data_IF_096898550838
#
_entry.id   IF_096898550838
#
_cell.length_a   1.000
_cell.length_b   1.000
_cell.length_c   1.000
_cell.angle_alpha   90.00
_cell.angle_beta   90.00
_cell.angle_gamma   90.00
#
_symmetry.space_group_name_H-M   'P 1'
#
loop_
_entity.id
_entity.type
_entity.pdbx_description
1 polymer ?
#
# COMPACT_ATOMS: atom_id res chain seq x y z
N UNK A 1 16.77 1.38 -31.52
CA UNK A 1 16.88 0.84 -30.05
C UNK A 1 15.55 1.83 -29.56
N UNK A 2 14.24 0.53 -29.61
CA UNK A 2 12.84 1.88 -29.77
C UNK A 2 12.21 1.77 -28.10
N UNK A 3 12.75 2.70 -27.39
CA UNK A 3 11.69 3.07 -26.08
C UNK A 3 10.31 2.89 -26.46
N UNK A 4 9.52 1.89 -25.73
CA UNK A 4 8.33 1.86 -26.17
C UNK A 4 7.94 2.98 -25.04
N UNK A 5 6.82 3.86 -25.78
CA UNK A 5 5.80 5.05 -24.86
C UNK A 5 4.93 4.08 -24.24
N UNK A 6 5.16 4.51 -22.76
CA UNK A 6 4.64 4.68 -21.95
C UNK A 6 3.53 5.55 -21.21
N UNK A 7 2.38 6.53 -21.69
CA UNK A 7 1.64 7.63 -21.23
C UNK A 7 0.44 7.46 -21.37
N UNK A 8 -0.40 7.24 -20.51
CA UNK A 8 -1.51 7.83 -20.47
C UNK A 8 -1.80 8.73 -18.94
N UNK A 9 -2.54 9.62 -19.32
CA UNK A 9 -3.28 10.96 -19.27
C UNK A 9 -3.11 11.13 -17.22
N UNK A 10 -3.77 12.30 -17.15
CA UNK A 10 -3.67 13.06 -15.65
C UNK A 10 -4.63 13.20 -15.36
N UNK A 11 -5.19 13.54 -14.23
CA UNK A 11 -5.99 14.71 -13.78
C UNK A 11 -5.00 15.30 -12.47
N UNK A 12 -5.29 16.54 -12.72
CA UNK A 12 -4.89 17.91 -11.64
C UNK A 12 -5.71 17.35 -10.77
N UNK A 13 -4.94 17.45 -9.14
CA UNK A 13 -5.10 18.19 -7.79
C UNK A 13 -4.10 18.28 -7.17
N UNK A 14 -2.93 19.34 -6.86
CA UNK A 14 -2.44 19.36 -5.92
C UNK A 14 -3.06 19.10 -4.46
N UNK A 15 -3.01 17.77 -4.29
CA UNK A 15 -3.80 16.62 -2.72
C UNK A 15 -2.13 16.28 -2.53
N UNK A 16 -1.97 16.08 -0.70
CA UNK A 16 -0.59 15.61 -0.67
C UNK A 16 -0.10 14.81 -0.97
N UNK A 17 1.52 15.19 -1.65
CA UNK A 17 2.01 14.22 -2.71
C UNK A 17 2.15 12.84 -2.10
N UNK A 18 1.33 11.81 -2.61
CA UNK A 18 1.66 10.51 -2.87
C UNK A 18 2.22 10.64 -4.31
N UNK A 19 3.35 10.02 -4.11
CA UNK A 19 4.58 9.78 -5.21
C UNK A 19 4.29 8.49 -5.45
N UNK A 20 3.71 8.57 -7.33
CA UNK A 20 3.02 7.22 -7.52
C UNK A 20 4.20 6.10 -8.00
N UNK A 21 5.52 6.99 -8.29
CA UNK A 21 6.61 6.15 -8.61
C UNK A 21 7.33 5.47 -7.50
N UNK A 22 7.43 5.71 -6.30
CA UNK A 22 7.52 5.34 -4.90
C UNK A 22 6.56 3.98 -4.67
N UNK A 23 5.01 4.65 -4.85
CA UNK A 23 4.17 3.00 -4.98
C UNK A 23 4.81 1.99 -5.87
N UNK A 24 4.85 2.47 -6.99
CA UNK A 24 5.69 1.40 -8.07
C UNK A 24 7.04 0.19 -7.57
N UNK A 25 7.46 1.39 -6.97
CA UNK A 25 8.75 1.08 -6.31
C UNK A 25 8.37 -0.03 -5.35
N UNK A 26 7.31 0.09 -4.28
CA UNK A 26 6.86 -0.64 -3.36
C UNK A 26 6.47 -1.85 -3.96
N UNK A 27 5.61 -2.11 -5.01
CA UNK A 27 5.25 -3.04 -5.66
C UNK A 27 5.45 -3.96 -6.20
N UNK A 28 6.73 -3.50 -6.71
CA UNK A 28 7.64 -4.09 -7.35
C UNK A 28 9.56 -5.03 -6.32
N UNK A 29 9.00 -4.45 -5.08
CA UNK A 29 9.75 -5.00 -4.38
C UNK A 29 9.16 -5.81 -3.75
N UNK A 30 7.39 -6.04 -3.25
CA UNK A 30 7.07 -7.32 -2.62
C UNK A 30 6.96 -8.39 -3.94
N UNK A 31 6.54 -7.82 -5.02
CA UNK A 31 6.79 -8.64 -5.55
C UNK A 31 7.71 -9.56 -6.20
N UNK A 32 9.42 -8.58 -5.79
CA UNK A 32 10.71 -9.97 -6.11
C UNK A 32 10.89 -10.63 -5.01
N UNK A 33 10.08 -10.14 -3.68
CA UNK A 33 9.88 -11.33 -3.07
C UNK A 33 11.49 -11.46 -1.69
N UNK A 34 12.01 -10.43 -1.84
CA UNK A 34 13.19 -9.95 -1.45
C UNK A 34 12.88 -9.05 0.14
N UNK A 35 13.45 -9.23 1.01
CA UNK A 35 13.51 -8.25 1.90
C UNK A 35 12.84 -6.97 2.15
N UNK A 36 11.79 -6.28 2.74
CA UNK A 36 11.65 -4.76 2.10
C UNK A 36 12.98 -4.04 2.54
N UNK A 37 13.98 -4.82 3.46
CA UNK A 37 14.93 -3.81 3.50
C UNK A 37 15.86 -3.45 2.53
N UNK A 38 16.22 -4.60 2.34
CA UNK A 38 16.90 -4.86 0.58
C UNK A 38 16.69 -4.14 -0.28
N UNK A 39 15.38 -4.30 -0.60
CA UNK A 39 14.23 -3.91 -1.99
C UNK A 39 14.40 -2.40 -1.50
N UNK A 40 14.69 -1.36 -0.68
CA UNK A 40 13.87 -0.10 -0.97
C UNK A 40 15.04 0.69 -0.60
N UNK A 41 14.94 1.88 -0.89
CA UNK A 41 15.97 2.96 -0.52
C UNK A 41 15.23 3.60 0.91
N UNK A 42 17.26 4.03 1.30
CA UNK A 42 16.68 4.18 2.71
C UNK A 42 15.89 5.05 3.01
N UNK A 43 15.63 6.50 2.11
CA UNK A 43 14.28 6.89 2.18
C UNK A 43 12.82 6.79 2.02
N UNK A 44 12.81 6.11 1.28
CA UNK A 44 11.72 4.99 1.14
C UNK A 44 11.35 4.14 2.23
N UNK A 45 12.51 3.38 2.97
CA UNK A 45 12.13 3.10 4.64
C UNK A 45 11.88 3.99 5.50
N UNK A 46 12.40 5.86 4.92
CA UNK A 46 12.27 6.39 6.45
C UNK A 46 10.76 7.37 6.06
N UNK A 47 9.97 6.89 5.09
CA UNK A 47 8.90 7.13 5.04
C UNK A 47 7.35 6.89 5.16
N UNK A 48 7.58 6.57 6.90
CA UNK A 48 6.67 5.79 7.40
C UNK A 48 5.64 6.91 7.65
N UNK A 49 5.51 8.18 7.10
CA UNK A 49 4.39 9.01 7.25
C UNK A 49 3.41 8.63 6.04
N UNK A 50 3.61 7.69 4.98
CA UNK A 50 2.92 7.44 3.91
C UNK A 50 2.05 6.23 4.99
N UNK A 51 2.40 5.71 5.61
CA UNK A 51 0.97 4.55 6.41
C UNK A 51 -0.01 5.86 7.19
N UNK A 52 0.04 6.20 7.67
CA UNK A 52 -0.44 7.02 8.55
C UNK A 52 -1.14 7.85 7.95
N UNK A 53 -1.20 8.46 6.55
CA UNK A 53 -1.79 9.51 5.98
C UNK A 53 -2.70 9.21 5.89
N UNK A 54 -4.49 10.45 5.82
CA UNK A 54 -5.53 10.13 5.93
C UNK A 54 -5.96 9.27 4.85
N UNK A 55 -7.03 8.39 5.25
CA UNK A 55 -7.83 7.50 4.79
C UNK A 55 -8.52 8.05 3.85
N UNK A 56 -9.27 9.13 3.34
CA UNK A 56 -9.56 9.95 2.07
C UNK A 56 -8.41 9.80 1.07
N UNK A 57 -6.96 9.88 1.18
CA UNK A 57 -5.84 10.22 0.30
C UNK A 57 -5.63 8.77 -0.03
N UNK A 58 -5.98 7.84 0.83
CA UNK A 58 -5.88 6.64 0.26
C UNK A 58 -6.56 5.87 -0.66
N UNK A 59 -7.93 6.32 -0.51
CA UNK A 59 -9.67 5.84 -0.65
C UNK A 59 -9.08 7.14 -2.34
N UNK A 60 -9.03 8.05 -2.17
CA UNK A 60 -8.65 8.73 -3.65
C UNK A 60 -7.94 8.15 -4.49
N UNK A 61 -6.84 8.04 -4.11
CA UNK A 61 -5.74 7.17 -4.71
C UNK A 61 -6.03 6.23 -5.48
N UNK A 62 -6.59 4.76 -4.04
CA UNK A 62 -6.78 3.86 -4.74
C UNK A 62 -7.83 3.90 -6.54
N UNK A 63 -8.85 4.79 -6.41
CA UNK A 63 -9.16 5.21 -7.45
C UNK A 63 -8.25 4.83 -9.09
N UNK A 64 -7.35 5.76 -9.17
CA UNK A 64 -6.10 5.52 -10.16
C UNK A 64 -5.74 4.19 -10.10
N UNK A 65 -5.32 3.42 -9.41
CA UNK A 65 -4.66 1.98 -9.50
C UNK A 65 -6.07 0.31 -9.93
N UNK A 66 -5.58 -0.61 -10.40
CA UNK A 66 -6.29 -1.52 -9.64
C UNK A 66 -6.38 -2.49 -9.08
N UNK A 67 -6.94 -3.35 -8.86
CA UNK A 67 -7.01 -4.26 -7.73
C UNK A 67 -5.65 -4.90 -7.41
N UNK A 68 -5.27 -5.55 -8.47
CA UNK A 68 -3.94 -6.63 -7.87
C UNK A 68 -2.63 -5.26 -7.24
N UNK A 69 -2.65 -4.24 -7.60
CA UNK A 69 -1.59 -3.06 -7.27
C UNK A 69 -2.46 -2.89 -5.96
N UNK A 70 -3.39 -2.67 -5.66
CA UNK A 70 -4.33 -2.47 -4.15
C UNK A 70 -3.34 -3.30 -3.26
N UNK A 71 -4.12 -4.59 -3.79
CA UNK A 71 -3.45 -6.05 -3.25
C UNK A 71 -1.84 -6.09 -2.46
N UNK A 72 -1.32 -6.04 -3.82
CA UNK A 72 0.16 -4.95 -3.56
C UNK A 72 0.05 -4.39 -2.57
N UNK A 73 0.12 -3.19 -2.62
CA UNK A 73 0.25 -2.05 -1.93
C UNK A 73 -0.09 -2.65 -0.21
N UNK A 74 -1.19 -2.89 0.03
CA UNK A 74 -1.74 -3.90 0.87
C UNK A 74 -0.36 -4.54 1.85
N UNK A 75 -0.25 -5.46 1.22
CA UNK A 75 1.08 -6.61 1.66
C UNK A 75 2.52 -5.85 1.68
N UNK A 76 2.51 -4.79 1.03
CA UNK A 76 3.62 -4.07 1.00
C UNK A 76 3.59 -3.40 2.60
N UNK A 77 2.80 -2.44 2.95
CA UNK A 77 2.27 -1.99 3.96
C UNK A 77 1.85 -2.89 5.55
N UNK A 78 1.36 -4.11 5.07
CA UNK A 78 1.76 -5.99 6.46
C UNK A 78 3.18 -5.40 6.52
N UNK A 79 3.62 -5.65 5.31
CA UNK A 79 5.30 -6.65 5.71
C UNK A 79 6.26 -4.99 6.47
N UNK A 80 5.78 -3.97 5.83
CA UNK A 80 6.31 -2.95 6.43
C UNK A 80 6.32 -2.62 7.85
N UNK A 81 4.83 -2.89 8.51
CA UNK A 81 5.36 -2.56 9.66
C UNK A 81 5.63 -3.53 10.78
N UNK A 82 5.29 -5.09 9.98
CA UNK A 82 6.88 -6.16 10.59
C UNK A 82 7.97 -5.60 10.92
N UNK A 83 8.39 -5.18 9.51
CA UNK A 83 9.87 -5.22 8.93
C UNK A 83 10.95 -3.99 9.40
N UNK A 84 10.18 -2.76 9.63
CA UNK A 84 10.46 -1.65 9.46
C UNK A 84 9.76 -0.96 10.65
N UNK A 85 11.16 -0.42 11.60
CA UNK A 85 10.78 0.33 13.10
C UNK A 85 10.04 1.48 12.44
N UNK A 86 9.35 1.99 13.15
CA UNK A 86 8.27 3.40 12.52
C UNK A 86 7.40 3.04 11.70
N UNK A 87 6.63 1.97 10.96
CA UNK A 87 5.44 2.05 10.26
C UNK A 87 4.98 1.08 11.23
N UNK A 88 4.41 1.14 12.37
CA UNK A 88 3.72 0.64 13.24
C UNK A 88 2.44 2.12 13.21
N UNK A 89 1.87 1.53 12.52
CA UNK A 89 0.23 2.73 12.71
C UNK A 89 -1.01 1.83 13.32
N UNK A 90 -0.63 1.06 13.73
CA UNK A 90 -1.88 0.30 14.33
C UNK A 90 -3.41 0.48 13.42
N UNK A 91 -4.13 1.19 14.28
CA UNK A 91 -5.68 1.97 13.98
C UNK A 91 -5.58 2.72 12.25
N UNK A 92 -4.10 3.48 12.58
CA UNK A 92 -4.19 4.19 11.42
C UNK A 92 -3.45 3.73 10.27
N UNK A 93 -3.62 2.80 9.84
CA UNK A 93 -2.74 1.62 8.97
C UNK A 93 -3.32 2.16 7.44
N UNK A 94 -2.96 2.49 6.27
CA UNK A 94 -2.72 2.58 5.52
C UNK A 94 -3.74 1.29 4.72
N UNK A 95 -3.19 0.11 5.13
CA UNK A 95 -3.97 -1.11 5.17
C UNK A 95 -5.89 -0.94 4.89
N UNK A 96 -6.04 -0.28 6.07
CA UNK A 96 -7.62 -0.03 6.19
C UNK A 96 -8.47 0.48 5.54
N UNK A 97 -7.70 1.61 4.79
CA UNK A 97 -8.82 2.75 3.68
C UNK A 97 -8.59 1.65 2.28
N UNK A 98 -7.17 0.94 2.19
CA UNK A 98 -6.80 -0.05 0.75
C UNK A 98 -8.16 -0.75 1.07
N UNK A 99 -8.20 -1.55 2.00
CA UNK A 99 -8.79 -2.93 1.94
C UNK A 99 -10.61 -2.37 1.53
N UNK A 100 -10.96 -1.19 2.25
CA UNK A 100 -12.48 -0.39 2.22
C UNK A 100 -12.64 0.03 1.09
N UNK A 101 -11.41 0.16 0.44
CA UNK A 101 -11.59 0.70 -1.36
C UNK A 101 -12.15 -0.18 -1.96
N UNK A 102 -11.30 -2.14 -1.99
CA UNK A 102 -11.71 -2.98 -2.71
C UNK A 102 -12.58 -3.20 -2.26
N UNK A 103 -13.32 -3.45 -1.10
CA UNK A 103 -14.99 -3.57 -0.39
C UNK A 103 -15.71 -3.00 -1.47
N UNK A 104 -15.23 -1.34 -1.07
CA UNK A 104 -16.47 -0.10 -2.00
C UNK A 104 -16.57 -0.91 -3.89
N UNK A 105 -15.37 -1.27 -4.34
CA UNK A 105 -15.46 -2.09 -5.48
C UNK A 105 -16.04 -3.21 -5.93
N UNK A 106 -16.50 -4.24 -5.04
CA UNK A 106 -17.19 -5.13 -5.07
C UNK A 106 -16.33 -6.60 -4.89
N UNK A 107 -15.09 -6.00 -5.10
CA UNK A 107 -14.32 -7.03 -5.00
C UNK A 107 -13.18 -6.63 -3.41
N UNK A 108 -14.45 -7.49 -2.43
CA UNK A 108 -13.55 -7.75 -0.94
C UNK A 108 -12.47 -8.56 -1.44
N UNK A 109 -11.42 -8.24 0.04
CA UNK A 109 -10.29 -9.76 0.44
C UNK A 109 -11.03 -10.59 0.44
N UNK A 110 -9.90 -11.78 -0.40
CA UNK A 110 -10.36 -13.34 -0.40
C UNK A 110 -10.12 -13.77 1.58
N UNK A 111 -10.21 -14.76 1.80
CA UNK A 111 -10.18 -15.41 3.14
C UNK A 111 -8.50 -15.37 2.94
N UNK A 112 -7.82 -15.86 2.08
CA UNK A 112 -6.18 -16.03 1.58
C UNK A 112 -5.26 -15.13 2.20
N UNK A 113 -6.40 -13.97 1.74
CA UNK A 113 -5.15 -12.62 1.62
C UNK A 113 -5.97 -12.16 3.08
N UNK A 114 -6.77 -12.49 3.84
CA UNK A 114 -6.64 -11.60 4.98
C UNK A 114 -6.15 -13.05 5.77
N UNK A 115 -5.84 -14.10 5.88
CA UNK A 115 -5.41 -14.69 6.37
C UNK A 115 -3.56 -14.96 6.15
N UNK A 116 -3.46 -14.34 5.38
CA UNK A 116 -1.83 -13.79 4.99
C UNK A 116 -1.01 -12.39 5.59
N UNK A 117 -2.67 -11.33 5.76
CA UNK A 117 -2.30 -10.10 6.55
C UNK A 117 -2.03 -10.60 7.92
N UNK A 118 -2.77 -11.14 8.49
CA UNK A 118 -2.39 -11.81 9.94
C UNK A 118 -1.45 -12.55 10.10
N UNK A 119 -0.76 -13.34 9.01
CA UNK A 119 0.69 -14.21 9.25
C UNK A 119 1.71 -13.41 9.34
N UNK A 120 1.69 -12.13 8.99
CA UNK A 120 2.90 -11.32 8.04
C UNK A 120 2.36 -10.09 8.91
N UNK A 121 1.22 -9.61 9.75
CA UNK A 121 1.37 -8.51 10.63
C UNK A 121 0.77 -8.99 11.86
N UNK A 122 1.72 -8.59 13.12
CA UNK A 122 0.89 -8.60 14.72
C UNK A 122 -0.18 -7.34 14.96
N UNK A 123 -0.73 -6.67 13.76
CA UNK A 123 -1.59 -5.30 13.92
C UNK A 123 -3.26 -6.06 14.17
N UNK A 124 -3.87 -6.01 15.22
CA UNK A 124 -4.68 -6.71 15.77
C UNK A 124 -5.76 -5.76 15.23
N UNK A 125 -5.65 -4.64 14.61
CA UNK A 125 -6.44 -3.42 13.55
C UNK A 125 -6.58 -3.89 12.47
N UNK A 126 -5.58 -5.17 12.11
CA UNK A 126 -5.66 -5.41 10.59
C UNK A 126 -6.78 -6.43 10.53
N UNK A 127 -7.78 -6.41 9.48
CA UNK A 127 -7.63 -5.35 8.10
C UNK A 127 -8.66 -4.52 8.40
N UNK A 128 -9.76 -4.70 8.96
CA UNK A 128 -10.50 -3.71 9.41
C UNK A 128 -10.67 -2.80 10.25
N UNK A 129 -9.69 -2.22 11.15
CA UNK A 129 -9.40 -1.13 12.22
C UNK A 129 -10.31 -1.72 13.47
N UNK A 130 -10.13 -1.17 14.42
CA UNK A 130 -11.03 -1.31 15.98
C UNK A 130 -12.32 -1.30 15.37
N UNK A 131 -13.46 -2.42 15.98
CA UNK A 131 -14.62 -2.48 15.56
C UNK A 131 -15.60 -1.61 16.48
#
# INVERSE_FOLDING_TARGET
MSVGAWEPEQPTTAKAEIDREQLQRFISAVESGKSLHDALAAEDRSASQLIRLPVQHWLDESEAWQESEIWQLIRFFTLAEAQLPGWDAGAESAVIPLAKALRRRQQPLNKEQLLWIRQNSDNRYLPYGPL
#
